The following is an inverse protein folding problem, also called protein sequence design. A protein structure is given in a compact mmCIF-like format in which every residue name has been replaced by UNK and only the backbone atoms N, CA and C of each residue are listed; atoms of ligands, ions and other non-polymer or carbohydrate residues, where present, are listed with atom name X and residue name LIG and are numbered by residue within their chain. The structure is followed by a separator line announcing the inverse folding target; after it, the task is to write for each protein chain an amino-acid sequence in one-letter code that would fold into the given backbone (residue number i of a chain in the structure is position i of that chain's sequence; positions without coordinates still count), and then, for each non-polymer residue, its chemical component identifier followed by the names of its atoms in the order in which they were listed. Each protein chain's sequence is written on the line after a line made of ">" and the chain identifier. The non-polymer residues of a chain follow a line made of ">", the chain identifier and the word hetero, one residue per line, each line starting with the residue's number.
data_IF_367525377898
#
_entry.id   IF_367525377898
#
_cell.length_a   1.000
_cell.length_b   1.000
_cell.length_c   1.000
_cell.angle_alpha   90.00
_cell.angle_beta   90.00
_cell.angle_gamma   90.00
#
_symmetry.space_group_name_H-M   'P 1'
#
loop_
_entity.id
_entity.type
_entity.pdbx_description
1 polymer ?
#
# COMPACT_ATOMS: atom_id res chain seq x y z
N UNK A 1 -34.94 16.03 -4.42
CA UNK A 1 -33.74 15.58 -3.73
C UNK A 1 -33.85 14.36 -2.96
N UNK A 2 -33.20 13.90 -3.32
CA UNK A 2 -33.84 12.24 -2.23
C UNK A 2 -32.09 11.99 -1.96
N UNK A 3 -32.53 11.88 -0.58
CA UNK A 3 -31.13 11.62 0.43
C UNK A 3 -31.23 10.41 0.93
N UNK A 4 -30.23 9.46 1.22
CA UNK A 4 -30.17 8.08 1.77
C UNK A 4 -28.67 7.98 2.20
N UNK A 5 -28.87 7.34 3.23
CA UNK A 5 -27.91 6.84 4.57
C UNK A 5 -27.57 5.73 4.30
N UNK A 6 -26.66 5.29 4.11
CA UNK A 6 -25.94 4.30 3.51
C UNK A 6 -24.84 3.30 4.46
N UNK A 7 -25.34 2.61 5.22
CA UNK A 7 -24.14 1.62 6.29
C UNK A 7 -23.79 0.41 5.84
N UNK A 8 -22.34 0.53 5.84
CA UNK A 8 -21.99 -0.88 5.05
C UNK A 8 -21.13 -1.48 5.87
N UNK A 9 -21.75 -2.84 6.76
CA UNK A 9 -21.51 -3.60 7.37
C UNK A 9 -19.99 -4.00 7.49
N UNK A 10 -19.55 -4.14 8.17
CA UNK A 10 -17.55 -5.06 8.13
C UNK A 10 -17.54 -6.22 7.48
N UNK A 11 -18.86 -6.84 7.41
CA UNK A 11 -18.74 -8.23 6.68
C UNK A 11 -18.87 -8.28 5.03
N UNK A 12 -18.97 -6.93 4.34
CA UNK A 12 -19.11 -6.65 3.12
C UNK A 12 -17.33 -6.10 2.45
N UNK A 13 -17.95 -7.17 2.05
CA UNK A 13 -16.34 -7.46 1.30
C UNK A 13 -16.48 -6.35 -0.52
N UNK A 14 -15.48 -5.37 -0.57
CA UNK A 14 -15.03 -4.57 -1.81
C UNK A 14 -13.85 -5.02 -2.84
N UNK A 15 -14.21 -5.30 -4.14
CA UNK A 15 -13.15 -5.38 -4.81
C UNK A 15 -12.80 -4.44 -5.96
N UNK A 16 -11.97 -3.68 -6.10
CA UNK A 16 -11.53 -2.62 -6.47
C UNK A 16 -10.35 -3.13 -7.72
N UNK A 17 -10.84 -3.02 -8.99
CA UNK A 17 -9.67 -2.95 -10.11
C UNK A 17 -8.40 -1.73 -10.19
N UNK A 18 -7.28 -1.85 -9.78
CA UNK A 18 -6.87 -0.65 -10.59
C UNK A 18 -6.07 -0.20 -11.22
N UNK A 19 -6.32 -1.00 -12.30
CA UNK A 19 -5.90 -0.94 -13.60
C UNK A 19 -6.52 -1.62 -14.65
N UNK A 20 -6.91 -1.92 -16.23
CA UNK A 20 -7.40 -2.15 -16.50
C UNK A 20 -6.95 -3.89 -16.85
N UNK A 21 -5.80 -4.34 -16.70
CA UNK A 21 -5.03 -5.47 -16.94
C UNK A 21 -5.73 -6.44 -16.14
N UNK A 22 -6.45 -6.63 -14.61
CA UNK A 22 -6.26 -6.95 -13.47
C UNK A 22 -5.35 -7.88 -12.75
N UNK A 23 -4.40 -6.96 -13.35
CA UNK A 23 -2.96 -7.35 -12.44
C UNK A 23 -2.82 -6.83 -11.29
N UNK A 24 -3.59 -6.08 -11.35
CA UNK A 24 -3.59 -4.80 -9.68
C UNK A 24 -4.90 -4.62 -9.35
N UNK A 25 -5.59 -5.26 -8.19
CA UNK A 25 -6.46 -5.09 -7.86
C UNK A 25 -6.39 -4.87 -6.16
N UNK A 26 -7.38 -4.40 -5.41
CA UNK A 26 -7.57 -4.41 -4.00
C UNK A 26 -8.91 -5.19 -3.85
N UNK A 27 -9.07 -6.03 -2.91
CA UNK A 27 -10.26 -6.49 -2.08
C UNK A 27 -10.14 -5.99 -0.52
N UNK A 28 -10.97 -5.54 -0.32
CA UNK A 28 -11.10 -4.38 0.80
C UNK A 28 -12.12 -5.45 1.71
N UNK A 29 -11.73 -4.73 3.23
CA UNK A 29 -12.37 -5.11 4.52
C UNK A 29 -12.86 -4.52 5.35
N UNK A 30 -13.77 -4.24 5.24
CA UNK A 30 -13.68 -2.97 6.96
C UNK A 30 -15.84 -2.42 6.39
N UNK A 31 -15.80 -1.00 7.21
CA UNK A 31 -17.45 -0.53 7.32
C UNK A 31 -17.42 0.91 7.05
N UNK A 32 -18.40 1.32 6.88
CA UNK A 32 -18.70 2.90 7.25
C UNK A 32 -19.99 3.72 6.81
N UNK A 33 -20.21 4.28 7.11
CA UNK A 33 -21.25 5.39 6.59
C UNK A 33 -21.03 6.01 5.56
N UNK A 34 -22.01 6.12 4.53
CA UNK A 34 -22.15 7.07 3.63
C UNK A 34 -23.40 7.73 3.04
N UNK A 35 -23.65 8.49 2.55
CA UNK A 35 -24.30 9.78 2.21
C UNK A 35 -24.66 9.42 0.56
N UNK A 36 -25.95 8.97 0.22
CA UNK A 36 -25.98 9.19 -1.01
C UNK A 36 -26.68 10.08 -1.22
N UNK A 37 -26.91 10.97 -2.05
CA UNK A 37 -27.73 11.71 -2.49
C UNK A 37 -28.29 11.90 -4.13
N UNK A 38 -29.48 11.86 -4.09
CA UNK A 38 -29.55 11.31 -5.75
C UNK A 38 -30.02 13.03 -6.21
N UNK A 39 -30.08 13.82 -7.34
CA UNK A 39 -30.97 15.12 -7.68
C UNK A 39 -31.74 14.92 -8.92
N UNK A 40 -33.23 15.75 -8.89
CA UNK A 40 -33.83 15.44 -10.18
C UNK A 40 -33.68 15.52 -11.53
N UNK A 41 -32.37 16.17 -11.55
CA UNK A 41 -31.60 15.58 -12.55
C UNK A 41 -30.88 14.42 -13.37
N UNK A 42 -30.49 13.47 -12.53
CA UNK A 42 -30.55 12.35 -12.22
C UNK A 42 -29.21 11.95 -11.60
N UNK A 43 -28.50 13.19 -11.07
CA UNK A 43 -26.97 13.47 -10.86
C UNK A 43 -27.09 12.69 -9.25
N UNK A 44 -26.03 11.74 -9.37
CA UNK A 44 -26.05 10.97 -8.18
C UNK A 44 -24.70 11.64 -7.35
N UNK A 45 -24.24 12.08 -5.81
CA UNK A 45 -23.68 11.69 -5.31
C UNK A 45 -23.23 11.26 -3.94
N UNK A 46 -21.82 10.87 -3.77
CA UNK A 46 -21.74 9.94 -2.60
C UNK A 46 -20.59 10.40 -2.00
N UNK A 47 -20.84 10.71 -0.10
CA UNK A 47 -19.97 11.53 0.30
C UNK A 47 -19.87 10.18 1.73
N UNK A 48 -18.68 10.79 2.35
CA UNK A 48 -18.26 9.38 3.41
C UNK A 48 -17.36 8.69 3.31
N UNK A 49 -16.74 7.97 4.23
CA UNK A 49 -15.49 6.95 4.51
C UNK A 49 -15.59 5.34 4.64
N UNK A 50 -15.42 5.27 4.13
CA UNK A 50 -15.15 3.37 4.43
C UNK A 50 -14.11 3.02 4.98
N UNK A 51 -13.82 2.62 6.23
CA UNK A 51 -12.73 2.32 6.94
C UNK A 51 -12.03 0.98 6.30
N UNK A 52 -11.13 0.43 6.41
CA UNK A 52 -10.64 -0.47 6.93
C UNK A 52 -10.20 -1.52 7.64
N UNK A 53 -10.65 -2.72 8.05
CA UNK A 53 -9.98 -3.32 8.98
C UNK A 53 -9.01 -4.24 8.41
N UNK A 54 -9.18 -4.34 6.78
CA UNK A 54 -7.96 -5.22 6.45
C UNK A 54 -8.28 -5.30 5.16
N UNK A 55 -7.53 -6.60 4.55
CA UNK A 55 -7.89 -7.24 3.19
C UNK A 55 -6.65 -7.34 2.54
N UNK A 56 -7.06 -7.59 1.38
CA UNK A 56 -5.49 -7.91 0.16
C UNK A 56 -5.19 -6.65 -1.07
N UNK A 57 -3.92 -6.65 -1.01
CA UNK A 57 -3.43 -5.85 -2.66
C UNK A 57 -2.86 -7.01 -3.42
N UNK A 58 -3.41 -6.78 -4.50
CA UNK A 58 -2.60 -7.68 -5.68
C UNK A 58 -2.12 -6.56 -6.21
N UNK A 59 -0.59 -6.69 -6.31
CA UNK A 59 0.45 -5.68 -7.12
C UNK A 59 1.48 -6.55 -7.75
N UNK A 60 1.71 -6.23 -9.20
CA UNK A 60 2.29 -6.82 -10.36
C UNK A 60 3.53 -5.67 -10.74
N UNK A 61 4.91 -5.70 -10.39
CA UNK A 61 5.50 -5.13 -10.54
C UNK A 61 6.66 -5.49 -12.55
N UNK A 62 7.03 -4.76 -13.26
CA UNK A 62 6.92 -5.33 -14.11
C UNK A 62 8.60 -6.39 -14.39
N UNK A 63 9.08 -6.54 -13.60
CA UNK A 63 10.02 -7.67 -13.77
C UNK A 63 9.51 -8.50 -12.01
N UNK A 64 8.50 -8.36 -11.65
CA UNK A 64 8.19 -9.57 -10.70
C UNK A 64 6.68 -10.16 -10.83
N UNK A 65 6.45 -11.40 -10.31
CA UNK A 65 5.31 -11.59 -10.64
C UNK A 65 4.45 -11.08 -9.66
N UNK A 66 3.19 -11.00 -9.41
CA UNK A 66 2.42 -10.03 -8.89
C UNK A 66 2.29 -10.91 -7.55
N UNK A 67 2.41 -9.67 -6.32
CA UNK A 67 2.48 -10.21 -5.30
C UNK A 67 1.45 -9.44 -3.91
N UNK A 68 1.22 -10.27 -3.51
CA UNK A 68 0.22 -10.02 -2.15
C UNK A 68 0.35 -9.48 -0.90
N UNK A 69 0.15 -8.05 -0.67
CA UNK A 69 -0.38 -7.59 0.37
C UNK A 69 -1.07 -7.21 1.06
N UNK A 70 -1.20 -7.20 2.63
CA UNK A 70 -2.11 -7.36 3.65
C UNK A 70 -2.20 -6.00 3.72
N UNK A 71 -3.54 -5.47 3.41
CA UNK A 71 -3.65 -3.94 3.50
C UNK A 71 -3.67 -3.70 5.09
N UNK A 72 -3.01 -2.83 5.81
CA UNK A 72 -2.66 -2.17 7.28
C UNK A 72 -4.20 -1.31 7.99
N UNK A 73 -4.79 -2.17 8.79
CA UNK A 73 -5.74 -1.07 9.55
C UNK A 73 -5.59 0.41 9.52
N UNK A 74 -6.74 0.74 9.09
CA UNK A 74 -6.57 2.56 9.39
C UNK A 74 -6.90 2.42 7.79
N UNK A 75 -6.63 2.30 6.79
CA UNK A 75 -6.62 2.51 5.46
C UNK A 75 -7.93 2.81 4.75
N UNK A 76 -8.34 3.23 4.29
CA UNK A 76 -9.62 4.06 3.99
C UNK A 76 -10.00 4.12 2.55
N UNK A 77 -10.97 4.46 1.99
CA UNK A 77 -11.36 4.95 0.50
C UNK A 77 -12.87 5.63 0.87
N UNK A 78 -12.90 7.27 0.98
CA UNK A 78 -13.40 8.32 0.76
C UNK A 78 -14.16 8.90 -0.30
N UNK A 79 -15.46 9.27 -0.06
CA UNK A 79 -16.46 9.11 -1.27
C UNK A 79 -16.25 11.20 -1.08
N UNK A 80 -15.92 11.92 -2.16
CA UNK A 80 -16.49 13.32 -1.78
C UNK A 80 -16.95 14.00 -3.12
N UNK A 81 -17.89 13.28 -3.44
CA UNK A 81 -19.17 13.37 -4.67
C UNK A 81 -19.43 12.57 -5.39
N UNK A 82 -18.30 12.51 -6.82
CA UNK A 82 -18.40 11.21 -7.52
C UNK A 82 -18.48 9.73 -7.33
N UNK A 83 -19.27 9.51 -7.16
CA UNK A 83 -19.44 7.69 -7.02
C UNK A 83 -18.46 6.98 -7.66
N UNK A 84 -17.51 7.02 -8.86
CA UNK A 84 -16.83 6.63 -9.61
C UNK A 84 -15.51 7.09 -9.30
N UNK A 85 -15.22 8.14 -8.72
CA UNK A 85 -14.22 8.90 -8.24
C UNK A 85 -13.30 8.87 -6.27
N UNK A 86 -13.27 7.74 -6.02
CA UNK A 86 -13.11 7.99 -4.69
C UNK A 86 -11.64 8.57 -4.68
N UNK A 87 -11.84 8.77 -3.16
CA UNK A 87 -9.98 8.74 -2.44
C UNK A 87 -9.53 7.58 -2.11
N UNK A 88 -8.35 7.22 -1.99
CA UNK A 88 -7.77 6.08 -1.93
C UNK A 88 -6.78 6.69 -1.27
N UNK A 89 -6.64 5.75 0.69
CA UNK A 89 -5.59 5.96 1.26
C UNK A 89 -5.63 4.93 1.92
N UNK A 90 -4.62 4.07 1.15
CA UNK A 90 -4.25 2.49 1.70
C UNK A 90 -2.30 2.35 1.71
N UNK A 91 -2.26 1.65 2.89
CA UNK A 91 -0.88 1.40 3.03
C UNK A 91 -0.92 -0.46 2.93
N UNK A 92 -0.46 -1.00 2.01
CA UNK A 92 -0.44 -2.60 2.64
C UNK A 92 1.05 -3.15 2.77
N UNK A 93 1.37 -4.32 3.24
CA UNK A 93 2.30 -4.33 3.71
C UNK A 93 2.69 -6.03 3.43
N UNK A 94 3.78 -6.70 2.94
CA UNK A 94 4.44 -7.84 3.38
C UNK A 94 5.79 -8.06 4.17
N UNK A 95 6.14 -9.24 4.85
CA UNK A 95 6.58 -9.42 4.93
C UNK A 95 8.00 -10.48 4.42
N UNK A 96 9.49 -9.66 3.70
CA UNK A 96 9.62 -10.47 3.43
C UNK A 96 11.64 -10.89 4.23
N UNK A 97 11.93 -11.70 3.65
CA UNK A 97 13.18 -12.14 4.52
C UNK A 97 13.95 -11.94 3.33
N UNK A 98 15.34 -10.92 3.46
CA UNK A 98 16.13 -10.57 3.00
C UNK A 98 17.64 -10.86 4.02
N UNK A 99 18.76 -10.49 2.66
CA UNK A 99 20.08 -10.81 2.78
C UNK A 99 20.66 -9.59 3.30
N UNK A 100 21.12 -9.52 4.32
CA UNK A 100 22.43 -8.45 5.13
C UNK A 100 23.73 -8.45 4.84
N UNK A 101 24.06 -8.12 4.53
CA UNK A 101 26.10 -8.17 4.88
C UNK A 101 26.26 -7.20 6.24
N UNK A 102 27.26 -8.45 6.76
CA UNK A 102 28.29 -7.83 8.29
C UNK A 102 29.33 -7.38 7.71
N UNK A 103 29.41 -7.15 6.91
CA UNK A 103 31.11 -6.48 6.71
C UNK A 103 31.66 -7.64 5.81
N UNK A 104 32.71 -7.23 5.44
CA UNK A 104 34.06 -7.49 4.94
C UNK A 104 34.47 -8.99 4.85
N UNK A 105 34.17 -9.17 6.69
CA UNK A 105 34.57 -10.41 7.01
C UNK A 105 33.44 -11.43 7.80
N UNK A 106 32.30 -10.59 7.63
CA UNK A 106 31.16 -11.20 8.19
C UNK A 106 29.99 -12.02 7.98
N UNK A 107 30.30 -12.40 6.18
CA UNK A 107 29.08 -13.15 6.02
C UNK A 107 27.92 -12.31 5.92
N UNK A 108 26.94 -13.16 5.99
CA UNK A 108 25.29 -12.46 5.50
C UNK A 108 24.79 -13.10 6.54
N UNK A 109 23.43 -12.53 6.88
CA UNK A 109 22.46 -12.77 7.92
C UNK A 109 21.22 -12.33 7.01
N UNK A 110 20.45 -13.40 7.76
CA UNK A 110 18.61 -12.51 7.15
C UNK A 110 18.01 -11.76 8.28
N UNK A 111 17.57 -10.75 7.54
CA UNK A 111 16.41 -10.39 8.17
C UNK A 111 14.86 -10.09 7.98
N UNK A 112 14.26 -10.10 8.54
CA UNK A 112 13.06 -10.07 8.06
C UNK A 112 12.34 -8.03 8.04
N UNK A 113 12.04 -7.83 6.78
CA UNK A 113 11.32 -6.48 6.83
C UNK A 113 10.02 -6.20 6.52
N UNK A 114 9.56 -5.28 6.49
CA UNK A 114 8.10 -5.06 6.49
C UNK A 114 8.38 -4.04 5.05
N UNK A 115 7.73 -4.69 4.04
CA UNK A 115 7.66 -3.89 2.71
C UNK A 115 6.66 -3.29 2.61
N UNK A 116 6.09 -2.13 2.45
CA UNK A 116 5.11 -1.65 2.36
C UNK A 116 4.99 -0.75 0.88
N UNK A 117 3.39 -0.88 -0.01
CA UNK A 117 3.37 0.09 -1.04
C UNK A 117 1.93 0.95 -0.60
N UNK A 118 1.84 1.96 -0.49
CA UNK A 118 1.46 2.91 -0.03
C UNK A 118 0.52 4.26 -1.29
N UNK A 119 -0.94 3.57 -1.61
CA UNK A 119 -1.39 4.02 -2.42
C UNK A 119 -2.16 5.30 -2.00
N UNK A 120 -2.35 6.46 -2.70
CA UNK A 120 -3.31 7.80 -2.40
C UNK A 120 -3.49 8.26 -3.56
N UNK A 121 -4.49 9.49 -2.96
CA UNK A 121 -5.29 10.18 -4.36
C UNK A 121 -6.04 9.34 -4.89
N UNK A 122 -6.81 10.09 -5.71
CA UNK A 122 -8.04 10.09 -6.32
C UNK A 122 -7.75 9.08 -7.11
N UNK A 123 -8.83 7.53 -7.82
CA UNK A 123 -8.99 6.81 -8.33
C UNK A 123 -8.29 6.61 -9.69
N UNK A 124 -8.58 8.10 -10.45
CA UNK A 124 -8.14 8.15 -11.63
C UNK A 124 -7.27 8.83 -12.22
N UNK A 125 -6.24 9.10 -10.37
CA UNK A 125 -4.93 9.68 -10.92
C UNK A 125 -4.09 9.11 -9.43
N UNK A 126 -3.71 7.89 -8.92
CA UNK A 126 -3.28 7.31 -8.25
C UNK A 126 -1.94 7.15 -8.03
N UNK A 127 -1.64 7.45 -6.76
CA UNK A 127 0.11 7.89 -6.65
C UNK A 127 0.52 6.27 -5.74
N UNK A 128 1.54 5.87 -6.15
CA UNK A 128 2.25 4.90 -5.42
C UNK A 128 3.28 5.15 -5.20
N UNK A 129 3.95 4.78 -4.08
CA UNK A 129 4.64 5.20 -3.33
C UNK A 129 5.27 3.55 -2.37
N UNK A 130 6.65 3.40 -2.26
CA UNK A 130 7.19 1.84 -1.68
C UNK A 130 7.56 2.68 -0.36
N UNK A 131 7.86 2.11 0.49
CA UNK A 131 8.39 2.26 2.01
C UNK A 131 9.16 0.98 2.32
N UNK A 132 9.87 0.48 3.80
CA UNK A 132 10.48 -0.19 4.11
C UNK A 132 10.98 -0.03 5.79
N UNK A 133 10.79 -0.94 6.67
CA UNK A 133 11.32 -0.72 8.10
C UNK A 133 12.04 -2.34 8.01
N UNK A 134 12.77 -2.51 9.41
CA UNK A 134 12.95 -3.62 9.91
C UNK A 134 12.78 -3.50 11.20
N UNK A 135 11.27 -3.97 11.95
CA UNK A 135 11.00 -3.57 13.12
C UNK A 135 11.57 -4.75 14.50
N UNK A 136 12.27 -5.50 14.10
CA UNK A 136 13.15 -6.69 14.71
C UNK A 136 14.48 -6.33 14.97
N UNK A 137 15.30 -5.48 13.94
CA UNK A 137 16.42 -5.04 13.56
C UNK A 137 16.79 -3.57 13.77
N UNK A 138 16.81 -3.51 15.47
CA UNK A 138 17.34 -1.78 15.42
C UNK A 138 18.58 -1.35 14.69
N UNK A 139 19.57 -1.75 14.25
CA UNK A 139 20.52 -1.38 13.70
C UNK A 139 20.13 -0.72 12.72
N UNK A 140 19.60 -1.91 11.58
CA UNK A 140 19.11 -1.75 10.64
C UNK A 140 18.15 -0.52 10.27
N UNK A 141 17.09 -1.01 10.90
CA UNK A 141 15.75 -0.12 11.63
C UNK A 141 16.35 1.59 11.48
N UNK A 142 17.37 2.18 12.36
CA UNK A 142 18.19 2.97 12.05
C UNK A 142 18.62 3.62 11.32
N UNK A 143 19.21 2.53 10.69
CA UNK A 143 19.84 3.52 8.91
C UNK A 143 18.39 3.44 7.71
N UNK A 144 17.43 2.78 8.32
CA UNK A 144 16.47 3.26 7.23
C UNK A 144 15.25 4.66 7.92
N UNK A 145 15.62 4.88 8.90
CA UNK A 145 14.70 6.03 9.49
C UNK A 145 15.81 6.88 9.00
N UNK A 146 17.22 6.87 9.25
CA UNK A 146 17.90 8.05 8.55
C UNK A 146 18.25 8.56 7.13
N UNK A 147 17.40 7.43 6.46
CA UNK A 147 17.48 7.56 4.70
C UNK A 147 15.93 8.33 4.66
N UNK A 148 16.03 9.23 3.56
CA UNK A 148 15.00 9.92 3.12
C UNK A 148 13.86 8.95 2.30
N UNK A 149 12.63 9.39 2.31
CA UNK A 149 11.77 8.72 2.41
C UNK A 149 11.76 7.61 0.56
N UNK A 150 12.32 8.92 -0.52
CA UNK A 150 12.87 8.28 -1.79
C UNK A 150 14.13 7.19 -1.67
N UNK A 151 14.75 7.39 -1.03
CA UNK A 151 15.66 6.39 -0.74
C UNK A 151 15.03 5.01 0.06
N UNK A 152 14.69 4.93 1.08
CA UNK A 152 13.78 3.79 1.44
C UNK A 152 12.94 3.09 0.81
N UNK A 153 12.09 4.08 -0.41
CA UNK A 153 11.26 3.32 -1.63
C UNK A 153 12.13 2.68 -2.63
N UNK A 154 13.49 2.94 -2.95
CA UNK A 154 14.41 2.13 -4.00
C UNK A 154 15.06 0.98 -2.54
N UNK A 155 15.19 1.17 -1.93
CA UNK A 155 16.06 -0.19 -0.83
C UNK A 155 14.66 -1.41 -0.73
N UNK A 156 13.36 -0.45 -0.34
CA UNK A 156 12.23 -1.68 -0.51
C UNK A 156 12.03 -2.58 -1.88
N UNK A 157 11.97 -1.48 -3.05
CA UNK A 157 11.72 -2.21 -4.02
C UNK A 157 13.19 -3.17 -4.31
N UNK A 158 14.57 -2.81 -3.82
CA UNK A 158 15.68 -4.15 -4.40
C UNK A 158 15.23 -5.16 -2.72
N UNK A 159 14.96 -5.04 -1.95
CA UNK A 159 14.85 -6.34 -1.08
C UNK A 159 13.35 -6.56 -1.88
N UNK A 160 12.52 -6.28 -2.94
CA UNK A 160 11.73 -7.30 -2.88
C UNK A 160 11.91 -7.85 -4.41
N UNK A 161 12.81 -7.58 -5.60
CA UNK A 161 13.48 -8.27 -6.65
C UNK A 161 14.55 -9.04 -6.14
N UNK A 162 15.67 -8.54 -5.21
CA UNK A 162 16.87 -9.40 -4.94
C UNK A 162 16.80 -9.88 -3.41
N UNK A 163 16.19 -9.89 -2.46
CA UNK A 163 16.39 -10.47 -1.89
C UNK A 163 17.40 -10.42 -0.63
N UNK A 164 17.67 -8.75 -0.78
CA UNK A 164 18.78 -8.55 -0.58
C UNK A 164 18.85 -6.76 0.25
N UNK A 165 19.05 -6.29 1.22
CA UNK A 165 19.61 -5.23 1.39
C UNK A 165 20.42 -4.67 1.29
N UNK A 166 20.78 -3.01 0.33
CA UNK A 166 22.27 -2.82 0.25
C UNK A 166 22.61 -1.58 1.31
N UNK A 167 21.66 -1.15 2.28
CA UNK A 167 22.32 -0.14 3.55
C UNK A 167 22.50 1.10 2.41
N UNK A 168 23.14 1.94 3.62
CA UNK A 168 23.65 3.57 3.11
C UNK A 168 24.76 3.52 2.32
N UNK A 169 24.97 2.66 1.14
CA UNK A 169 26.32 2.46 0.80
C UNK A 169 25.97 2.84 -0.52
N UNK A 170 26.83 3.31 -1.63
CA UNK A 170 26.26 3.50 -3.22
C UNK A 170 25.61 2.47 -3.72
N UNK A 171 24.20 2.62 -4.25
CA UNK A 171 23.52 1.44 -4.87
C UNK A 171 24.52 0.86 -5.82
N UNK A 172 24.77 -0.46 -5.79
CA UNK A 172 25.42 -1.05 -6.66
C UNK A 172 27.19 -0.68 -6.94
N UNK A 173 27.38 0.00 -6.05
CA UNK A 173 28.89 0.16 -6.03
C UNK A 173 29.84 -0.33 -4.87
N UNK A 174 29.59 -1.27 -4.44
CA UNK A 174 30.44 -1.59 -3.65
C UNK A 174 31.41 -1.03 -2.53
N UNK A 175 31.02 -0.45 -1.55
CA UNK A 175 31.89 0.37 -0.89
C UNK A 175 32.26 -0.20 0.54
#
# INVERSE_FOLDING_TARGET
>A
DMVMMVHIDPSVRLKVDLDASNDNRVELEGGGDLSMKYTPQGDLTLTGRYTLSGGLMKYALPVIAAKEFAIDNGSYVEWTGNPMDPMLNFKATDRIRASVSEGENGGTRSVNFDVSIVVKNRLDNLSFAFDVSAPEDATIQNELTAMGAEERGKQALYIMVMKTYLGTGPIGGGG
#
